data_IF_573205675455
#
_entry.id   IF_573205675455
#
_cell.length_a   1.000
_cell.length_b   1.000
_cell.length_c   1.000
_cell.angle_alpha   90.00
_cell.angle_beta   90.00
_cell.angle_gamma   90.00
#
_symmetry.space_group_name_H-M   'P 1'
#
loop_
_entity.id
_entity.type
_entity.pdbx_description
1 polymer ?
#
# COMPACT_ATOMS: atom_id res chain seq x y z
N UNK A 1 3.33 -6.56 -4.02
CA UNK A 1 2.63 -7.78 -4.58
C UNK A 1 4.13 -8.48 -5.04
N UNK A 2 5.10 -7.59 -5.27
CA UNK A 2 6.28 -8.48 -6.30
C UNK A 2 7.06 -9.39 -5.57
N UNK A 3 7.33 -8.61 -4.39
CA UNK A 3 8.25 -9.07 -3.70
C UNK A 3 7.52 -10.49 -2.41
N UNK A 4 6.09 -10.92 -2.53
CA UNK A 4 5.47 -11.31 -1.57
C UNK A 4 5.51 -10.61 -0.40
N UNK A 5 4.73 -11.63 0.53
CA UNK A 5 4.36 -11.17 2.03
C UNK A 5 5.47 -10.49 3.32
N UNK A 6 6.88 -11.41 2.83
CA UNK A 6 8.30 -10.86 3.62
C UNK A 6 8.90 -9.74 2.89
N UNK A 7 9.79 -10.27 2.33
CA UNK A 7 10.29 -9.08 1.33
C UNK A 7 9.57 -7.46 1.54
N UNK A 8 8.25 -7.72 0.89
CA UNK A 8 7.48 -6.75 0.88
C UNK A 8 7.30 -5.85 1.42
N UNK A 9 6.94 -6.71 2.96
CA UNK A 9 6.72 -5.83 4.11
C UNK A 9 8.17 -4.82 4.22
N UNK A 10 8.64 -6.18 4.51
CA UNK A 10 10.67 -5.12 5.04
C UNK A 10 10.85 -4.38 3.79
N UNK A 11 11.07 -4.53 2.51
CA UNK A 11 10.98 -3.00 1.78
C UNK A 11 10.26 -1.73 2.59
N UNK A 12 8.84 -1.52 2.59
CA UNK A 12 7.89 -0.83 3.40
C UNK A 12 8.60 -0.37 4.67
N UNK A 13 8.99 -1.02 5.17
CA UNK A 13 9.76 -1.00 6.87
C UNK A 13 10.95 -0.41 6.70
N UNK A 14 11.54 -0.69 5.26
CA UNK A 14 12.91 -0.02 5.52
C UNK A 14 12.47 1.21 5.42
N UNK A 15 11.97 1.42 3.86
CA UNK A 15 11.70 2.93 3.78
C UNK A 15 10.66 3.62 4.90
N UNK A 16 10.04 3.47 5.35
CA UNK A 16 9.71 4.16 6.99
C UNK A 16 10.86 4.48 8.08
N UNK A 17 11.44 3.72 7.81
CA UNK A 17 12.86 3.44 9.09
C UNK A 17 13.81 4.74 8.32
N UNK A 18 14.05 4.95 6.73
CA UNK A 18 14.45 6.16 5.93
C UNK A 18 13.93 7.63 6.45
N UNK A 19 12.63 7.33 6.12
CA UNK A 19 11.75 8.73 6.62
C UNK A 19 11.72 8.68 7.91
N UNK A 20 11.98 8.28 9.08
CA UNK A 20 12.31 8.52 9.91
C UNK A 20 13.39 8.83 10.05
N UNK A 21 14.78 8.35 9.94
CA UNK A 21 15.88 9.45 9.68
C UNK A 21 15.93 10.55 9.03
N UNK A 22 15.31 11.13 9.10
CA UNK A 22 14.83 12.24 7.94
C UNK A 22 15.54 12.27 6.58
N UNK A 23 15.04 11.55 5.78
CA UNK A 23 15.43 11.73 4.48
C UNK A 23 13.90 11.70 3.66
N UNK A 24 13.89 12.89 3.02
CA UNK A 24 12.66 13.37 1.88
C UNK A 24 12.06 12.70 0.84
N UNK A 25 11.58 11.32 1.50
CA UNK A 25 11.08 10.24 0.95
C UNK A 25 9.50 10.46 0.54
N UNK A 26 8.99 11.10 1.44
CA UNK A 26 7.67 11.52 1.24
C UNK A 26 7.30 12.47 0.36
N UNK A 27 6.01 12.67 -0.24
CA UNK A 27 5.59 13.22 -1.39
C UNK A 27 5.13 14.80 -0.30
N UNK A 28 5.92 15.81 -1.52
CA UNK A 28 6.76 16.98 -0.98
C UNK A 28 7.54 16.57 -0.31
N UNK A 29 8.47 16.23 -0.56
CA UNK A 29 10.08 16.32 0.06
C UNK A 29 9.74 16.20 2.05
N UNK A 30 9.13 15.79 2.05
CA UNK A 30 8.52 15.30 3.66
C UNK A 30 9.38 14.17 4.22
N UNK A 31 9.64 14.27 5.53
CA UNK A 31 11.01 13.26 5.93
C UNK A 31 10.69 13.65 7.34
N UNK A 32 11.36 12.90 8.34
CA UNK A 32 11.50 12.84 9.67
C UNK A 32 10.47 12.34 10.76
N UNK A 33 10.86 12.49 11.85
CA UNK A 33 10.05 11.58 12.47
C UNK A 33 8.18 12.20 13.42
N UNK A 34 8.69 13.57 12.68
CA UNK A 34 7.32 14.49 12.90
C UNK A 34 6.46 14.11 12.21
N UNK A 35 6.41 13.59 10.60
CA UNK A 35 5.83 12.99 9.89
C UNK A 35 4.44 12.26 10.35
N UNK A 36 4.53 11.11 11.39
CA UNK A 36 3.99 10.46 11.98
C UNK A 36 2.95 11.02 13.29
N UNK A 37 3.85 12.72 13.67
CA UNK A 37 2.38 13.49 14.17
C UNK A 37 1.35 13.97 13.82
N UNK A 38 1.56 14.14 11.99
CA UNK A 38 0.68 14.42 11.37
C UNK A 38 -0.50 13.65 10.89
N UNK A 39 -1.40 14.45 9.74
CA UNK A 39 -2.85 14.10 9.66
C UNK A 39 -2.18 12.41 8.96
N UNK A 40 -1.16 12.40 8.12
CA UNK A 40 -0.97 11.24 7.24
C UNK A 40 -0.24 10.31 8.29
N UNK A 41 -0.34 10.08 9.42
CA UNK A 41 0.12 9.25 10.33
C UNK A 41 -0.98 7.89 10.39
N UNK A 42 -1.89 7.51 10.27
CA UNK A 42 -2.47 6.21 9.99
C UNK A 42 -2.22 5.66 8.76
N UNK A 43 -2.08 6.29 8.03
CA UNK A 43 -1.82 5.82 6.35
C UNK A 43 -0.19 5.07 6.13
N UNK A 44 0.86 5.87 7.10
CA UNK A 44 1.91 5.81 6.90
C UNK A 44 2.11 4.24 7.91
N UNK A 45 1.76 4.30 9.34
CA UNK A 45 1.63 3.29 9.97
C UNK A 45 0.74 1.82 9.30
N UNK A 46 0.30 1.81 8.62
CA UNK A 46 -0.68 0.88 7.80
C UNK A 46 -0.21 0.27 7.05
N UNK A 47 0.96 1.68 6.14
CA UNK A 47 1.65 0.84 5.10
C UNK A 47 2.43 -0.48 4.78
N UNK A 48 3.03 -1.20 6.20
CA UNK A 48 3.91 -2.17 6.01
C UNK A 48 2.40 -3.54 6.54
N UNK A 49 1.34 -3.04 7.08
CA UNK A 49 0.49 -3.94 7.34
C UNK A 49 -0.45 -4.18 5.72
N UNK A 50 -1.13 -3.36 4.86
CA UNK A 50 -1.40 -3.57 3.46
C UNK A 50 -0.21 -4.26 2.97
N UNK A 51 1.20 -3.67 2.73
CA UNK A 51 2.24 -4.44 2.33
C UNK A 51 1.89 -6.12 2.29
N UNK A 52 2.29 -6.21 3.60
CA UNK A 52 1.88 -8.14 4.10
C UNK A 52 0.77 -8.62 3.46
N UNK A 53 -0.66 -8.07 3.62
CA UNK A 53 -2.07 -8.13 3.31
C UNK A 53 -2.12 -8.39 1.95
N UNK A 54 -1.20 -7.70 1.11
CA UNK A 54 -1.17 -7.85 -0.84
C UNK A 54 -0.15 -8.81 -0.76
N UNK A 55 0.90 -9.20 -0.42
CA UNK A 55 2.03 -10.36 -0.72
C UNK A 55 1.18 -11.30 -0.23
N UNK A 56 0.61 -11.66 1.13
CA UNK A 56 0.13 -12.80 1.37
C UNK A 56 -0.89 -13.31 0.61
N UNK A 57 -2.04 -12.84 -0.02
CA UNK A 57 -2.88 -12.97 -1.04
C UNK A 57 -1.86 -13.14 -2.45
N UNK A 58 -1.01 -12.89 -2.70
CA UNK A 58 0.20 -13.39 -3.66
C UNK A 58 0.96 -14.66 -3.79
N UNK A 59 1.28 -14.36 -2.54
CA UNK A 59 2.11 -15.50 -2.23
C UNK A 59 1.33 -17.22 -1.99
N UNK A 60 -0.66 -16.67 -1.86
CA UNK A 60 -0.89 -17.78 -1.43
C UNK A 60 -1.73 -18.32 -2.83
N UNK A 61 -1.83 -17.15 -4.16
CA UNK A 61 -2.02 -17.48 -5.23
C UNK A 61 -1.12 -17.50 -6.65
N UNK A 62 0.36 -17.67 -5.80
CA UNK A 62 1.52 -17.29 -6.93
C UNK A 62 1.27 -18.13 -8.29
N UNK A 63 0.89 -19.71 -8.24
CA UNK A 63 0.92 -20.41 -9.34
C UNK A 63 -0.75 -20.07 -10.10
N UNK A 64 -1.86 -19.50 -9.53
CA UNK A 64 -3.00 -19.38 -10.44
C UNK A 64 -3.10 -17.81 -10.42
N UNK A 65 -1.70 -16.59 -10.25
CA UNK A 65 -1.71 -15.41 -10.16
C UNK A 65 -2.49 -14.55 -11.41
N UNK A 66 -3.00 -13.97 -11.61
CA UNK A 66 -4.04 -13.20 -12.50
C UNK A 66 -4.66 -11.95 -12.23
N UNK A 67 -5.02 -11.12 -12.93
CA UNK A 67 -5.28 -9.54 -12.69
C UNK A 67 -6.45 -9.35 -11.72
N UNK A 68 -7.22 -10.34 -11.57
CA UNK A 68 -8.49 -10.15 -10.72
C UNK A 68 -8.22 -10.32 -9.02
N UNK A 69 -7.30 -11.55 -9.09
CA UNK A 69 -6.95 -11.58 -7.17
C UNK A 69 -5.71 -10.65 -7.14
N UNK A 70 -5.11 -9.86 -8.10
CA UNK A 70 -3.82 -8.85 -7.56
C UNK A 70 -5.18 -7.69 -7.37
N UNK A 71 -6.30 -7.35 -8.41
CA UNK A 71 -7.01 -5.86 -8.52
C UNK A 71 -7.42 -6.47 -7.41
N UNK A 72 -8.32 -7.33 -6.57
CA UNK A 72 -9.70 -7.62 -5.68
C UNK A 72 -8.49 -7.36 -4.38
N UNK A 73 -7.55 -8.13 -4.12
CA UNK A 73 -6.31 -7.78 -3.09
C UNK A 73 -6.01 -5.91 -2.74
N UNK A 74 -5.50 -5.46 -3.62
CA UNK A 74 -5.22 -4.46 -3.72
C UNK A 74 -6.19 -3.21 -3.44
N UNK A 75 -7.44 -3.65 -3.89
CA UNK A 75 -8.95 -2.90 -3.95
C UNK A 75 -9.04 -2.96 -2.55
N UNK A 76 -9.10 -3.72 -1.83
CA UNK A 76 -9.71 -4.45 -0.64
C UNK A 76 -8.78 -3.76 0.71
N UNK A 77 -7.29 -3.84 0.71
CA UNK A 77 -6.26 -3.72 1.66
C UNK A 77 -5.54 -2.40 1.42
N UNK A 78 -5.47 -2.30 -0.17
CA UNK A 78 -4.45 -0.71 -0.32
C UNK A 78 -5.47 0.04 -0.56
N UNK A 79 -6.86 -0.13 -0.61
CA UNK A 79 -7.71 1.61 -1.38
C UNK A 79 -8.81 1.49 -0.02
N UNK A 80 -9.67 0.25 0.19
CA UNK A 80 -10.62 0.33 0.75
C UNK A 80 -10.10 0.39 2.23
N UNK A 81 -9.68 -0.59 2.85
CA UNK A 81 -9.10 -0.65 4.25
C UNK A 81 -8.30 0.35 4.92
N UNK A 82 -7.10 0.69 3.50
CA UNK A 82 -6.05 1.61 4.04
C UNK A 82 -6.79 3.12 4.54
N UNK A 83 -7.71 3.60 3.37
CA UNK A 83 -8.47 4.87 3.25
C UNK A 83 -9.41 5.15 4.22
N UNK A 84 -9.83 4.05 4.64
CA UNK A 84 -11.05 3.88 5.80
C UNK A 84 -10.09 4.61 7.08
N UNK A 85 -9.01 3.47 7.20
CA UNK A 85 -8.43 3.42 8.43
C UNK A 85 -7.69 4.68 8.83
N UNK A 86 -7.01 5.20 7.79
CA UNK A 86 -6.16 6.46 7.47
C UNK A 86 -6.95 7.41 7.97
N UNK A 87 -8.08 7.67 6.62
CA UNK A 87 -8.72 9.11 6.86
C UNK A 87 -9.35 9.09 8.31
N UNK A 88 -9.70 7.89 9.30
CA UNK A 88 -10.17 7.80 10.72
C UNK A 88 -9.33 8.33 11.28
N UNK A 89 -8.14 8.25 11.68
CA UNK A 89 -7.14 8.67 12.16
C UNK A 89 -6.76 9.73 11.58
N UNK A 90 -6.92 10.21 10.86
CA UNK A 90 -6.61 11.71 9.80
C UNK A 90 -7.52 12.68 10.64
N UNK A 91 -8.80 12.34 10.82
CA UNK A 91 -9.56 12.71 11.11
C UNK A 91 -9.46 13.35 12.68
N UNK A 92 -9.35 12.39 13.22
CA UNK A 92 -9.20 12.34 15.01
C UNK A 92 -7.73 13.50 15.20
N UNK A 93 -6.98 13.37 13.91
CA UNK A 93 -5.86 14.28 14.27
C UNK A 93 -6.26 15.89 14.43
N UNK A 94 -6.70 15.92 13.09
CA UNK A 94 -7.40 17.19 12.59
C UNK A 94 -8.33 18.09 13.34
N UNK A 95 -9.02 17.02 14.14
CA UNK A 95 -10.44 17.11 14.92
C UNK A 95 -11.07 17.50 13.70
N UNK A 96 -11.36 17.24 12.77
CA UNK A 96 -13.13 16.71 12.25
C UNK A 96 -13.79 16.00 12.59
N UNK A 97 -15.23 16.01 11.91
CA UNK A 97 -16.78 15.20 12.21
C UNK A 97 -15.67 13.55 11.63
N UNK A 98 -15.96 12.53 11.47
CA UNK A 98 -15.71 11.26 11.08
C UNK A 98 -16.59 11.69 9.58
N UNK A 99 -17.68 11.90 9.40
CA UNK A 99 -18.67 12.21 8.44
C UNK A 99 -17.69 12.92 7.08
N UNK A 100 -17.01 14.13 7.79
CA UNK A 100 -16.33 14.84 7.26
C UNK A 100 -14.95 14.30 6.49
N UNK A 101 -14.42 13.85 7.19
CA UNK A 101 -13.21 13.05 7.13
C UNK A 101 -13.54 11.82 6.05
N UNK A 102 -14.27 11.10 6.18
CA UNK A 102 -15.02 10.41 4.76
C UNK A 102 -15.37 10.65 3.29
N UNK A 103 -15.95 12.12 3.80
CA UNK A 103 -16.14 12.76 2.23
C UNK A 103 -14.94 12.85 1.77
N UNK A 104 -13.82 13.50 2.32
CA UNK A 104 -12.32 13.83 1.78
C UNK A 104 -11.79 12.37 1.46
N UNK A 105 -11.87 11.17 2.17
CA UNK A 105 -11.50 9.74 1.54
C UNK A 105 -12.13 9.41 0.27
N UNK A 106 -13.57 9.90 -0.44
CA UNK A 106 -13.97 9.73 -1.42
C UNK A 106 -13.27 10.55 -2.45
N UNK A 107 -12.51 11.37 -2.58
CA UNK A 107 -11.79 12.37 -3.61
C UNK A 107 -10.26 11.75 -3.87
N UNK A 108 -9.69 10.95 -2.67
CA UNK A 108 -8.71 9.82 -3.28
C UNK A 108 -9.08 8.52 -4.03
N UNK A 109 -10.46 8.04 -4.18
CA UNK A 109 -10.83 6.91 -4.09
C UNK A 109 -10.81 6.86 -5.47
N UNK A 110 -10.95 7.77 -6.64
CA UNK A 110 -10.72 7.12 -8.11
C UNK A 110 -9.50 7.11 -8.50
N UNK A 111 -8.57 7.84 -7.77
CA UNK A 111 -7.23 7.59 -8.08
C UNK A 111 -6.23 6.86 -7.82
N UNK A 112 -7.10 5.77 -6.52
CA UNK A 112 -6.66 4.84 -5.98
C UNK A 112 -7.29 3.38 -6.49
N UNK A 113 -8.26 4.18 -7.34
CA UNK A 113 -8.75 2.75 -7.77
C UNK A 113 -7.95 2.68 -9.58
N UNK A 114 -7.61 3.69 -10.00
CA UNK A 114 -6.87 3.68 -10.95
C UNK A 114 -5.22 2.90 -10.74
N UNK A 115 -4.50 3.69 -9.55
CA UNK A 115 -3.36 2.44 -9.54
C UNK A 115 -3.63 1.12 -9.19
N UNK A 116 -4.92 0.80 -8.34
CA UNK A 116 -5.12 -0.55 -8.02
C UNK A 116 -5.16 -1.57 -9.59
N UNK A 117 -6.15 -0.43 -10.05
CA UNK A 117 -5.57 -1.39 -11.58
C UNK A 117 -4.65 -1.28 -12.59
N UNK A 118 -3.67 -0.03 -12.78
CA UNK A 118 -2.20 -0.23 -13.31
C UNK A 118 -1.33 -1.60 -12.11
N UNK A 119 -1.80 -1.14 -11.12
CA UNK A 119 -0.74 -2.01 -9.97
C UNK A 119 -1.04 -3.64 -10.33
N UNK A 120 -2.27 -3.93 -10.54
CA UNK A 120 -2.59 -5.32 -10.73
C UNK A 120 -2.19 -5.84 -12.66
N UNK A 121 -2.33 -4.99 -13.38
CA UNK A 121 -1.85 -5.33 -14.95
C UNK A 121 -0.56 -5.46 -14.95
N UNK A 122 0.50 -4.96 -14.14
CA UNK A 122 2.00 -4.71 -13.89
C UNK A 122 2.17 -5.58 -13.27
N UNK A 123 1.69 -5.93 -12.24
CA UNK A 123 1.63 -6.81 -10.85
C UNK A 123 1.56 -8.55 -11.79
N UNK A 124 0.38 -8.58 -12.91
CA UNK A 124 0.31 -10.21 -13.01
C UNK A 124 1.21 -10.56 -14.74
N UNK A 125 1.81 -9.34 -15.20
CA UNK A 125 2.27 -9.45 -16.34
C UNK A 125 3.90 -9.75 -15.48
N UNK A 126 4.59 -8.79 -14.96
CA UNK A 126 5.79 -9.53 -14.06
C UNK A 126 5.52 -10.96 -13.76
N UNK A 127 4.67 -11.19 -12.77
CA UNK A 127 4.65 -12.37 -12.15
C UNK A 127 4.36 -14.03 -12.90
N UNK A 128 3.38 -13.55 -14.04
CA UNK A 128 3.53 -14.56 -15.00
C UNK A 128 4.70 -14.70 -16.27
N UNK A 129 5.60 -13.63 -16.30
CA UNK A 129 6.54 -13.71 -16.92
C UNK A 129 7.68 -15.01 -17.11
N UNK A 130 7.77 -16.18 -17.64
CA UNK A 130 9.15 -16.73 -17.08
C UNK A 130 10.51 -16.55 -16.36
N UNK A 131 11.10 -15.25 -17.50
CA UNK A 131 12.37 -15.29 -16.68
C UNK A 131 12.27 -14.47 -15.39
N UNK A 132 11.56 -13.46 -15.17
CA UNK A 132 10.95 -12.68 -13.84
C UNK A 132 10.99 -13.64 -13.25
N UNK A 133 9.86 -14.75 -13.18
CA UNK A 133 10.06 -15.53 -12.06
C UNK A 133 11.51 -16.67 -11.52
N UNK A 134 11.82 -16.74 -12.90
CA UNK A 134 13.00 -17.52 -12.70
C UNK A 134 14.34 -16.75 -11.30
N UNK A 135 14.20 -15.02 -11.47
CA UNK A 135 14.88 -14.57 -11.09
C UNK A 135 14.29 -14.53 -9.62
N UNK A 136 13.16 -14.36 -9.65
CA UNK A 136 12.35 -13.98 -8.47
C UNK A 136 12.63 -15.47 -7.25
N UNK A 137 12.67 -16.55 -8.45
CA UNK A 137 13.13 -18.11 -7.59
C UNK A 137 11.58 -18.90 -7.42
N UNK A 138 10.61 -17.83 -8.09
CA UNK A 138 9.57 -18.95 -7.89
C UNK A 138 9.48 -20.09 -8.69
N UNK A 139 9.37 -21.50 -8.60
CA UNK A 139 8.93 -22.32 -9.15
C UNK A 139 7.68 -22.17 -9.89
#
# INVERSE_FOLDING_TARGET
MILGRKYGTLSVIVFLLLVVAGLPLLSGGRGGIGVFAGPSTGFLLLYPVVAFMIGAIRDRFINEINFWILFVGILVFGVIALDVIGTLIMGMIINIPFTKAISISLAYLPGDILKAIVASLIGTALLNHSQFRQIMGLK
#
